data_IF_252729167747
#
_entry.id   IF_252729167747
#
_cell.length_a   1.000
_cell.length_b   1.000
_cell.length_c   1.000
_cell.angle_alpha   90.00
_cell.angle_beta   90.00
_cell.angle_gamma   90.00
#
_symmetry.space_group_name_H-M   'P 1'
#
loop_
_entity.id
_entity.type
_entity.pdbx_description
1 polymer ?
#
# COMPACT_ATOMS: atom_id res chain seq x y z
N UNK A 1 22.28 28.91 12.45
CA UNK A 1 23.93 28.56 12.21
C UNK A 1 24.39 29.65 11.61
N UNK A 2 25.46 29.90 12.15
CA UNK A 2 25.98 31.26 11.50
C UNK A 2 26.32 30.67 10.01
N UNK A 3 25.87 32.11 8.38
CA UNK A 3 26.69 31.43 7.64
C UNK A 3 28.33 30.85 7.02
N UNK A 4 29.01 31.71 8.27
CA UNK A 4 30.16 31.09 8.22
C UNK A 4 30.56 29.82 8.77
N UNK A 5 29.82 29.72 9.50
CA UNK A 5 29.45 27.77 10.11
C UNK A 5 29.17 27.16 9.12
N UNK A 6 28.28 27.42 8.40
CA UNK A 6 27.74 26.70 7.29
C UNK A 6 28.46 26.19 6.12
N UNK A 7 29.53 27.08 6.15
CA UNK A 7 30.63 27.52 4.56
C UNK A 7 31.70 26.26 5.16
N UNK A 8 31.99 26.40 6.19
CA UNK A 8 33.14 25.82 6.80
C UNK A 8 32.68 24.05 6.53
N UNK A 9 31.31 24.04 7.32
CA UNK A 9 30.70 22.42 7.41
C UNK A 9 30.72 21.94 5.99
N UNK A 10 29.90 22.52 4.91
CA UNK A 10 30.21 21.88 3.58
C UNK A 10 31.90 21.84 2.99
N UNK A 11 32.79 23.24 3.50
CA UNK A 11 34.30 22.75 3.00
C UNK A 11 34.92 21.39 3.85
N UNK A 12 34.53 20.93 5.14
CA UNK A 12 35.10 20.01 5.60
C UNK A 12 34.13 18.69 5.20
N UNK A 13 32.92 18.78 4.48
CA UNK A 13 32.31 17.23 3.76
C UNK A 13 32.92 17.08 2.60
N UNK A 14 33.29 18.20 1.64
CA UNK A 14 33.91 17.88 0.43
C UNK A 14 35.23 17.37 0.42
N UNK A 15 35.83 17.70 1.26
CA UNK A 15 37.06 16.58 1.96
C UNK A 15 36.83 15.56 2.36
N UNK A 16 36.39 15.34 3.00
CA UNK A 16 35.86 13.81 3.82
C UNK A 16 35.47 13.06 2.82
N UNK A 17 34.51 13.63 1.72
CA UNK A 17 33.45 12.78 0.41
C UNK A 17 34.98 12.60 -0.87
N UNK A 18 36.28 13.54 -0.71
CA UNK A 18 37.09 13.11 -1.78
C UNK A 18 37.93 11.84 -1.13
N UNK A 19 38.09 12.17 0.33
CA UNK A 19 39.11 11.02 0.79
C UNK A 19 38.40 9.43 0.67
N UNK A 20 37.15 9.70 1.22
CA UNK A 20 36.11 8.14 1.12
C UNK A 20 36.44 7.73 -0.49
N UNK A 21 35.90 8.59 -1.44
CA UNK A 21 36.53 8.31 -2.70
C UNK A 21 37.51 7.64 -3.19
N UNK A 22 38.75 8.31 -2.88
CA UNK A 22 39.87 7.64 -2.61
C UNK A 22 39.80 6.01 -2.63
N UNK A 23 39.44 5.69 -0.90
CA UNK A 23 39.47 4.49 -0.36
C UNK A 23 38.65 3.63 -1.52
N UNK A 24 37.40 3.90 -1.48
CA UNK A 24 36.36 3.10 -1.94
C UNK A 24 36.30 2.60 -3.75
N UNK A 25 36.19 1.43 -3.57
CA UNK A 25 36.47 0.46 -5.08
C UNK A 25 35.51 1.54 -6.31
N UNK A 26 35.93 1.19 -7.68
CA UNK A 26 35.34 1.34 -8.50
C UNK A 26 34.18 1.04 -9.38
N UNK A 27 34.40 -0.12 -8.63
CA UNK A 27 33.41 -1.50 -9.63
C UNK A 27 31.98 -1.34 -10.01
N UNK A 28 31.56 -0.84 -8.89
CA UNK A 28 30.13 -0.45 -8.35
C UNK A 28 29.41 1.07 -9.36
N UNK A 29 30.47 2.11 -9.84
CA UNK A 29 30.27 3.13 -10.30
C UNK A 29 30.78 3.14 -11.70
N UNK A 30 29.74 1.77 -12.25
CA UNK A 30 29.83 1.81 -13.65
C UNK A 30 28.64 0.62 -13.98
N UNK A 31 28.27 0.35 -15.38
CA UNK A 31 27.12 -0.68 -16.00
C UNK A 31 25.73 -0.30 -15.50
N UNK A 32 25.83 -1.43 -14.70
CA UNK A 32 23.84 -1.93 -14.60
C UNK A 32 24.03 -1.29 -13.21
N UNK A 33 24.39 -1.50 -12.27
CA UNK A 33 24.02 -1.41 -10.73
C UNK A 33 24.11 0.64 -10.86
N UNK A 34 24.97 1.22 -11.14
CA UNK A 34 25.17 2.85 -11.65
C UNK A 34 23.83 3.26 -12.49
N UNK A 35 23.61 2.42 -13.61
CA UNK A 35 22.18 2.76 -14.28
C UNK A 35 20.87 2.42 -13.87
N UNK A 36 20.60 1.53 -12.96
CA UNK A 36 20.14 1.65 -11.77
C UNK A 36 19.72 2.58 -10.34
N UNK A 37 20.81 3.13 -10.06
CA UNK A 37 20.85 4.06 -9.26
C UNK A 37 20.17 5.52 -9.65
N UNK A 38 20.38 5.88 -10.62
CA UNK A 38 20.02 6.81 -11.87
C UNK A 38 18.51 6.64 -12.28
N UNK A 39 18.46 5.13 -12.29
CA UNK A 39 16.42 5.56 -12.50
C UNK A 39 16.08 5.45 -10.92
N UNK A 40 16.50 5.05 -10.02
CA UNK A 40 15.65 5.34 -8.84
C UNK A 40 15.72 6.85 -8.47
N UNK A 41 16.53 7.73 -8.57
CA UNK A 41 16.89 9.64 -8.87
C UNK A 41 15.69 9.56 -9.69
N UNK A 42 15.53 8.99 -11.43
CA UNK A 42 14.59 9.64 -11.97
C UNK A 42 13.15 9.54 -11.51
N UNK A 43 12.83 8.29 -10.90
CA UNK A 43 11.92 7.95 -10.59
C UNK A 43 11.05 8.34 -9.13
N UNK A 44 12.08 8.76 -8.56
CA UNK A 44 11.88 9.93 -6.93
C UNK A 44 11.65 11.07 -7.30
N UNK A 45 12.37 11.95 -8.58
CA UNK A 45 12.13 13.32 -8.88
C UNK A 45 10.91 13.39 -9.49
N UNK A 46 10.38 12.30 -10.40
CA UNK A 46 9.20 12.41 -11.43
C UNK A 46 8.14 12.40 -9.94
N UNK A 47 8.29 11.05 -9.18
CA UNK A 47 7.04 11.01 -8.07
C UNK A 47 5.67 10.67 -8.90
N UNK A 48 4.70 10.31 -7.80
CA UNK A 48 3.55 10.01 -8.06
C UNK A 48 2.61 11.15 -7.69
N UNK A 49 1.23 11.37 -8.08
CA UNK A 49 0.20 12.48 -7.98
C UNK A 49 -0.39 11.99 -6.87
N UNK A 50 -0.92 12.33 -6.14
CA UNK A 50 -1.60 12.44 -4.97
C UNK A 50 -3.07 12.65 -4.84
N UNK A 51 -4.02 12.16 -5.14
CA UNK A 51 -5.77 12.71 -4.25
C UNK A 51 -5.44 13.94 -2.95
N UNK A 52 -4.91 15.03 -2.85
CA UNK A 52 -5.06 15.40 -2.01
C UNK A 52 -6.53 16.07 -0.90
N UNK A 53 -7.21 15.86 -1.47
CA UNK A 53 -8.71 16.02 -1.39
C UNK A 53 -9.24 14.63 -0.72
N UNK A 54 -9.06 13.64 -0.87
CA UNK A 54 -9.07 12.25 -0.72
C UNK A 54 -7.95 11.84 1.07
N UNK A 55 -7.15 12.34 0.97
CA UNK A 55 -6.09 12.26 2.30
C UNK A 55 -6.60 12.94 3.00
N UNK A 56 -7.15 14.84 2.69
CA UNK A 56 -7.61 15.39 4.03
C UNK A 56 -8.67 14.46 4.43
N UNK A 57 -9.77 14.49 3.51
CA UNK A 57 -11.41 13.43 3.73
C UNK A 57 -10.94 12.31 4.72
N UNK A 58 -10.12 11.49 4.30
CA UNK A 58 -10.03 10.14 5.07
C UNK A 58 -9.18 10.93 6.34
N UNK A 59 -8.71 11.92 6.55
CA UNK A 59 -8.01 11.95 7.90
C UNK A 59 -9.27 12.30 8.58
N UNK A 60 -10.45 13.43 8.47
CA UNK A 60 -11.53 14.00 8.66
C UNK A 60 -12.35 12.85 9.18
N UNK A 61 -12.42 11.62 8.47
CA UNK A 61 -13.25 10.68 8.75
C UNK A 61 -13.04 9.90 9.94
N UNK A 62 -11.56 9.32 9.48
CA UNK A 62 -10.53 8.70 10.50
C UNK A 62 -10.77 9.74 12.13
N UNK A 63 -10.48 10.78 12.45
CA UNK A 63 -10.21 10.94 13.18
C UNK A 63 -11.92 10.96 13.85
N UNK A 64 -13.46 11.29 13.30
CA UNK A 64 -14.34 10.97 13.28
C UNK A 64 -14.54 9.82 13.80
N UNK A 65 -14.55 9.07 13.51
CA UNK A 65 -14.17 7.29 13.73
C UNK A 65 -13.67 7.10 15.10
N UNK A 66 -12.62 7.25 15.45
CA UNK A 66 -11.99 6.99 16.79
C UNK A 66 -12.70 7.69 17.82
N UNK A 67 -13.18 8.92 17.84
CA UNK A 67 -13.87 9.75 18.48
C UNK A 67 -15.05 8.79 18.86
N UNK A 68 -16.15 8.34 17.94
CA UNK A 68 -17.04 7.52 18.19
C UNK A 68 -16.72 6.30 18.72
N UNK A 69 -15.18 5.27 18.26
CA UNK A 69 -14.94 4.47 19.17
C UNK A 69 -14.52 4.42 20.54
N UNK A 70 -13.86 5.72 20.96
CA UNK A 70 -13.38 5.81 22.26
C UNK A 70 -15.20 6.32 23.42
N UNK A 71 -15.87 6.76 22.80
CA UNK A 71 -16.99 7.22 23.31
C UNK A 71 -17.53 5.80 23.56
N UNK A 72 -18.08 4.75 22.03
CA UNK A 72 -18.78 3.84 22.54
C UNK A 72 -17.65 2.71 23.92
N UNK A 73 -16.05 2.84 23.93
CA UNK A 73 -15.65 2.26 24.85
C UNK A 73 -15.70 2.75 26.15
N UNK A 74 -15.91 3.75 26.22
CA UNK A 74 -16.65 4.39 27.61
C UNK A 74 -17.82 4.59 28.41
N UNK A 75 -18.89 3.94 27.66
CA UNK A 75 -19.97 3.63 27.29
C UNK A 75 -19.97 1.97 28.38
N UNK A 76 -19.40 1.28 27.14
CA UNK A 76 -19.38 0.03 27.77
C UNK A 76 -18.47 -0.59 28.71
N UNK A 77 -17.86 0.22 29.24
CA UNK A 77 -16.64 0.37 30.71
C UNK A 77 -17.34 0.86 31.21
N UNK A 78 -18.20 1.61 31.75
CA UNK A 78 -18.67 2.30 32.63
C UNK A 78 -17.78 3.59 32.89
N UNK A 79 -16.96 4.23 32.05
CA UNK A 79 -15.58 5.39 32.02
C UNK A 79 -14.67 4.40 32.91
N UNK A 80 -14.56 3.38 32.80
CA UNK A 80 -13.18 2.85 33.31
C UNK A 80 -12.43 2.69 32.55
N UNK A 81 -12.29 2.62 31.05
CA UNK A 81 -11.49 3.03 30.04
C UNK A 81 -11.73 3.84 28.83
N UNK A 82 -10.89 5.26 28.43
CA UNK A 82 -11.40 6.17 27.86
C UNK A 82 -11.19 5.91 26.24
N UNK A 83 -10.24 4.95 25.96
CA UNK A 83 -10.38 4.44 24.40
C UNK A 83 -9.69 3.33 24.96
N UNK A 84 -10.15 2.21 23.56
CA UNK A 84 -9.68 0.92 23.49
C UNK A 84 -8.14 0.99 23.01
N UNK A 85 -7.55 1.85 22.91
CA UNK A 85 -5.79 2.39 22.59
C UNK A 85 -5.27 1.96 23.45
N UNK A 86 -5.99 2.32 24.79
CA UNK A 86 -5.41 2.31 26.28
C UNK A 86 -5.19 0.65 26.95
N UNK A 87 -3.62 0.19 26.33
CA UNK A 87 -3.60 -1.24 26.18
C UNK A 87 -3.77 -1.50 27.59
N UNK A 88 -2.86 -1.39 28.62
CA UNK A 88 -3.34 -2.02 29.87
C UNK A 88 -4.65 -1.82 30.93
N UNK A 89 -4.89 -0.34 30.90
CA UNK A 89 -6.34 -0.20 31.10
C UNK A 89 -7.65 -1.54 30.63
N UNK A 90 -7.55 -1.56 29.22
CA UNK A 90 -8.59 -2.49 28.74
C UNK A 90 -8.50 -3.76 29.09
N UNK A 91 -7.15 -4.62 29.33
CA UNK A 91 -6.44 -5.79 29.53
C UNK A 91 -7.29 -6.03 31.36
N UNK A 92 -6.71 -4.75 31.83
CA UNK A 92 -7.42 -4.52 33.40
C UNK A 92 -9.24 -4.73 33.63
N UNK A 93 -9.64 -4.36 32.63
CA UNK A 93 -10.97 -4.45 32.51
C UNK A 93 -11.26 -5.62 32.23
N UNK A 94 -11.05 -6.37 31.09
CA UNK A 94 -11.22 -7.42 30.71
C UNK A 94 -11.36 -8.60 31.71
N UNK A 95 -10.16 -8.44 32.40
CA UNK A 95 -9.72 -8.97 33.05
C UNK A 95 -10.86 -9.06 34.86
N UNK A 96 -11.23 -7.78 35.23
CA UNK A 96 -11.94 -7.49 36.24
C UNK A 96 -13.06 -7.68 36.28
N UNK A 97 -13.74 -7.04 35.44
CA UNK A 97 -15.36 -6.68 35.04
C UNK A 97 -15.86 -8.10 34.59
N UNK A 98 -14.98 -8.92 33.70
CA UNK A 98 -15.83 -10.19 32.73
C UNK A 98 -14.79 -11.63 33.04
N UNK A 99 -13.48 -11.39 34.07
CA UNK A 99 -12.69 -12.45 34.22
C UNK A 99 -11.91 -12.88 33.10
N UNK A 100 -11.91 -12.39 31.67
CA UNK A 100 -11.24 -12.83 30.72
C UNK A 100 -9.80 -12.32 30.69
N UNK A 101 -8.68 -13.07 31.05
CA UNK A 101 -7.57 -12.68 30.68
C UNK A 101 -6.83 -12.80 29.60
N UNK A 102 -6.30 -11.58 29.16
CA UNK A 102 -5.69 -12.15 27.67
C UNK A 102 -4.22 -11.97 28.04
N UNK A 103 -3.10 -12.83 26.95
CA UNK A 103 -1.98 -12.91 27.19
C UNK A 103 -1.31 -11.39 27.03
N UNK A 104 -2.13 -10.88 25.78
CA UNK A 104 -1.26 -9.58 24.55
C UNK A 104 -2.62 -9.51 24.13
N UNK A 105 -2.13 -7.87 23.56
CA UNK A 105 -3.28 -7.34 22.67
C UNK A 105 -2.78 -7.46 21.41
N UNK A 106 -1.96 -8.05 21.03
CA UNK A 106 -1.77 -8.32 19.29
C UNK A 106 -3.05 -8.66 18.10
N UNK A 107 -2.61 -8.68 17.19
CA UNK A 107 -3.02 -8.80 16.42
C UNK A 107 -4.15 -10.33 16.13
N UNK A 108 -3.30 -11.12 16.21
CA UNK A 108 -3.74 -12.71 16.01
C UNK A 108 -4.25 -13.04 17.12
N UNK A 109 -4.17 -12.63 18.40
CA UNK A 109 -5.00 -12.68 19.83
C UNK A 109 -6.46 -12.38 19.95
N UNK A 110 -6.15 -10.88 19.28
CA UNK A 110 -7.76 -10.38 19.33
C UNK A 110 -8.69 -10.89 18.14
N UNK A 111 -7.63 -10.95 17.09
CA UNK A 111 -9.17 -11.36 16.45
C UNK A 111 -9.28 -12.43 16.48
N UNK A 112 -9.06 -13.51 17.33
CA UNK A 112 -9.13 -15.15 17.40
C UNK A 112 -10.29 -14.57 18.15
N UNK A 113 -10.11 -13.60 19.87
CA UNK A 113 -11.02 -13.68 20.99
C UNK A 113 -12.41 -12.92 20.32
N UNK A 114 -12.53 -11.71 19.28
CA UNK A 114 -13.52 -11.56 18.43
C UNK A 114 -14.64 -12.25 18.01
N UNK A 115 -14.07 -13.25 17.36
CA UNK A 115 -14.50 -14.63 16.84
C UNK A 115 -15.13 -15.99 17.53
N UNK A 116 -14.98 -15.69 19.13
CA UNK A 116 -15.39 -16.73 20.15
C UNK A 116 -16.17 -17.07 20.62
N UNK A 117 -16.99 -17.57 20.11
CA UNK A 117 -18.46 -17.83 20.64
C UNK A 117 -18.77 -17.67 22.31
N UNK A 118 -18.06 -18.01 22.88
CA UNK A 118 -17.58 -18.15 24.32
C UNK A 118 -17.38 -17.53 25.03
N UNK A 119 -17.01 -15.67 24.52
CA UNK A 119 -16.54 -15.10 25.25
C UNK A 119 -18.04 -14.04 25.32
N UNK A 120 -18.07 -13.50 26.12
CA UNK A 120 -19.43 -11.98 26.45
C UNK A 120 -19.28 -11.31 25.09
N UNK A 121 -20.52 -11.30 24.86
CA UNK A 121 -20.61 -10.12 23.88
C UNK A 121 -19.72 -8.41 23.64
N UNK A 122 -20.07 -7.84 24.87
CA UNK A 122 -19.14 -6.60 25.60
C UNK A 122 -17.96 -7.36 25.47
N UNK A 123 -17.26 -8.01 25.32
CA UNK A 123 -15.95 -8.53 25.59
C UNK A 123 -15.29 -8.14 24.05
N UNK A 124 -16.24 -9.07 23.28
CA UNK A 124 -16.08 -9.28 21.69
C UNK A 124 -16.23 -7.93 20.91
N UNK A 125 -17.07 -6.97 21.60
CA UNK A 125 -17.09 -5.89 21.25
C UNK A 125 -16.50 -4.46 21.55
N UNK A 126 -15.86 -4.93 22.74
CA UNK A 126 -14.67 -4.00 23.57
C UNK A 126 -13.34 -4.20 22.14
N UNK A 127 -13.15 -5.71 21.76
CA UNK A 127 -11.74 -6.61 21.34
C UNK A 127 -12.12 -5.62 19.40
N UNK A 128 -13.69 -5.55 18.86
CA UNK A 128 -13.44 -5.32 17.88
C UNK A 128 -13.36 -3.88 17.88
N UNK A 129 -13.47 -3.03 18.40
CA UNK A 129 -13.14 -1.63 18.34
C UNK A 129 -11.97 -1.25 18.90
N UNK A 130 -11.09 -1.95 19.64
CA UNK A 130 -9.87 -2.19 19.78
C UNK A 130 -9.06 -2.46 18.40
N UNK A 131 -9.37 -3.36 17.52
CA UNK A 131 -9.30 -3.93 16.50
C UNK A 131 -9.30 -2.48 15.39
N UNK A 132 -10.19 -1.77 15.35
CA UNK A 132 -10.54 -0.81 14.67
C UNK A 132 -9.19 0.16 14.66
N UNK A 133 -9.99 0.76 16.14
CA UNK A 133 -9.10 2.39 16.82
C UNK A 133 -7.46 1.90 16.87
N UNK A 134 -6.39 0.42 16.73
CA UNK A 134 -5.23 0.57 16.23
C UNK A 134 -4.78 0.21 15.25
N UNK A 135 -5.83 0.55 14.12
CA UNK A 135 -5.41 0.68 12.28
C UNK A 135 -4.40 1.79 12.19
N UNK A 136 -3.02 1.36 11.42
CA UNK A 136 -2.07 2.53 11.29
C UNK A 136 -2.24 3.53 9.90
N UNK A 137 -3.62 3.44 9.45
CA UNK A 137 -3.90 3.94 8.46
C UNK A 137 -3.73 5.21 8.68
N UNK A 138 -4.46 6.22 9.91
CA UNK A 138 -4.05 7.40 9.83
C UNK A 138 -2.86 8.31 9.50
N UNK A 139 -1.80 7.39 10.37
CA UNK A 139 -0.03 7.61 10.29
C UNK A 139 0.32 7.74 8.75
N UNK A 140 -0.63 7.03 8.00
CA UNK A 140 -0.07 6.91 6.51
C UNK A 140 -0.65 8.08 5.14
N UNK A 141 -1.85 8.28 6.03
CA UNK A 141 -2.55 9.79 5.45
C UNK A 141 -1.82 11.07 5.86
N UNK A 142 -1.47 10.85 6.70
CA UNK A 142 -0.73 12.12 7.51
C UNK A 142 0.99 12.19 6.66
N UNK A 143 1.49 10.94 6.71
CA UNK A 143 2.77 11.00 5.90
C UNK A 143 2.24 11.86 4.40
N UNK A 144 1.21 11.28 4.00
CA UNK A 144 0.95 11.95 2.32
C UNK A 144 0.56 13.36 2.35
N UNK A 145 0.09 13.84 3.14
CA UNK A 145 -0.19 15.09 3.46
C UNK A 145 0.80 16.59 3.73
N UNK A 146 1.67 15.59 4.40
CA UNK A 146 3.29 16.68 4.98
C UNK A 146 3.71 16.21 3.70
N UNK A 147 4.41 15.21 2.94
CA UNK A 147 5.56 14.83 2.45
C UNK A 147 5.11 14.73 0.87
N UNK A 148 3.54 15.26 0.80
CA UNK A 148 3.19 15.71 -0.70
C UNK A 148 3.99 17.18 -1.15
N UNK A 149 4.63 17.65 -2.29
CA UNK A 149 4.98 18.40 -2.50
C UNK A 149 3.91 19.51 -3.03
N UNK A 150 4.30 20.98 -3.11
CA UNK A 150 3.11 21.86 -3.75
C UNK A 150 2.13 21.90 -4.72
N UNK A 151 3.36 20.90 -5.66
CA UNK A 151 2.64 20.25 -7.07
C UNK A 151 1.93 19.18 -6.91
N UNK A 152 1.15 18.96 -6.04
CA UNK A 152 0.55 17.64 -5.15
C UNK A 152 1.33 16.34 -5.93
N UNK A 153 2.75 16.12 -6.00
CA UNK A 153 3.39 14.63 -6.39
C UNK A 153 4.62 14.42 -4.94
N UNK A 154 3.99 13.86 -4.82
CA UNK A 154 4.78 12.70 -3.48
C UNK A 154 6.04 12.28 -4.38
N UNK A 155 7.53 12.65 -3.83
CA UNK A 155 8.79 12.19 -4.57
C UNK A 155 9.41 11.52 -2.83
N UNK A 156 11.00 10.58 -3.27
CA UNK A 156 11.56 10.39 -2.51
C UNK A 156 10.96 9.56 -1.61
N UNK A 157 10.33 8.28 -1.96
CA UNK A 157 9.63 7.38 -1.23
C UNK A 157 10.21 6.09 -1.41
N UNK A 158 11.65 5.93 -2.50
CA UNK A 158 12.54 4.70 -2.65
C UNK A 158 13.82 5.23 -2.96
N UNK A 159 14.47 4.58 -1.88
CA UNK A 159 15.52 3.81 -1.89
C UNK A 159 16.66 2.80 -2.75
N UNK A 160 17.29 3.09 -3.80
CA UNK A 160 18.00 2.57 -4.18
C UNK A 160 19.51 1.57 -3.18
N UNK A 161 19.11 0.29 -3.38
CA UNK A 161 20.15 -0.49 -2.06
C UNK A 161 19.65 -0.24 -0.72
N UNK A 162 18.50 0.07 -0.46
CA UNK A 162 18.59 0.60 1.29
C UNK A 162 18.21 -0.54 1.88
N UNK A 163 18.17 -1.65 1.37
CA UNK A 163 18.20 -3.05 2.22
C UNK A 163 19.51 -4.05 2.05
N UNK A 164 20.49 -3.50 3.26
CA UNK A 164 21.93 -3.59 3.31
C UNK A 164 22.11 -4.99 3.05
N UNK A 165 20.90 -6.27 3.25
CA UNK A 165 21.34 -7.58 2.88
C UNK A 165 21.17 -8.30 1.83
N UNK A 166 20.05 -7.66 1.25
CA UNK A 166 19.67 -8.27 -0.16
C UNK A 166 19.48 -7.69 -1.43
N UNK A 167 20.51 -5.96 -1.41
CA UNK A 167 20.42 -5.19 -2.27
C UNK A 167 18.85 -4.35 -2.43
N UNK A 168 18.02 -4.72 -2.17
CA UNK A 168 16.19 -4.62 -2.41
C UNK A 168 16.45 -3.03 -2.41
N UNK A 169 15.33 -2.50 -3.28
CA UNK A 169 14.46 -1.08 -2.75
C UNK A 169 14.24 -1.02 -1.71
N UNK A 170 14.36 0.18 -0.26
CA UNK A 170 13.78 0.47 0.39
C UNK A 170 12.62 1.52 0.32
N UNK A 171 11.53 1.55 1.05
CA UNK A 171 10.81 2.46 1.28
C UNK A 171 11.06 3.88 1.83
N UNK A 172 11.17 5.01 1.57
CA UNK A 172 11.29 6.55 2.84
C UNK A 172 10.17 6.78 2.83
N UNK A 173 9.68 8.07 3.74
CA UNK A 173 9.08 9.25 4.17
C UNK A 173 7.83 8.40 4.18
N UNK A 174 6.40 8.28 2.94
CA UNK A 174 5.96 7.34 2.87
C UNK A 174 6.33 6.13 2.04
N UNK A 175 5.91 4.63 2.72
CA UNK A 175 6.86 3.80 2.07
C UNK A 175 5.60 2.96 1.47
N UNK A 176 5.39 2.87 0.21
CA UNK A 176 4.76 2.68 -0.45
C UNK A 176 4.13 0.71 -0.69
N UNK A 177 5.93 0.12 -0.23
CA UNK A 177 5.97 -0.97 -0.22
C UNK A 177 4.95 -1.80 0.74
N UNK A 178 4.83 -1.00 2.17
CA UNK A 178 3.91 -1.22 2.96
C UNK A 178 2.53 -0.97 3.28
N UNK A 179 1.89 -0.54 1.72
CA UNK A 179 0.50 -0.42 1.91
C UNK A 179 -0.35 -1.77 2.44
N UNK A 180 -1.24 -1.37 2.91
CA UNK A 180 -2.09 -2.65 3.12
C UNK A 180 -2.86 -3.04 2.17
N UNK A 181 -3.12 -4.36 1.90
CA UNK A 181 -4.22 -4.94 0.48
C UNK A 181 -5.44 -4.38 1.16
N UNK A 182 -6.49 -3.99 0.13
CA UNK A 182 -7.83 -3.60 0.25
C UNK A 182 -8.58 -5.15 0.36
N UNK A 183 -9.15 -5.15 1.65
CA UNK A 183 -10.01 -6.24 1.87
C UNK A 183 -11.43 -5.76 1.67
N UNK A 184 -11.96 -4.45 1.06
CA UNK A 184 -13.11 -4.02 0.73
C UNK A 184 -12.74 -4.21 -0.68
N UNK A 185 -14.33 -4.78 -1.67
CA UNK A 185 -14.21 -4.66 -3.56
C UNK A 185 -14.02 -3.21 -3.53
N UNK A 186 -13.51 -3.18 -5.36
CA UNK A 186 -13.35 -2.29 -5.55
C UNK A 186 -14.79 -1.00 -5.95
N UNK A 187 -15.35 -1.70 -6.13
CA UNK A 187 -17.04 -0.92 -6.31
C UNK A 187 -17.42 -0.16 -5.10
N UNK A 188 -16.96 -0.93 -3.42
CA UNK A 188 -17.00 -0.09 -2.28
C UNK A 188 -16.27 0.53 -1.89
N UNK A 189 -15.25 0.61 -2.37
CA UNK A 189 -14.13 1.82 -1.96
C UNK A 189 -14.10 2.99 -2.77
N UNK A 190 -15.16 2.56 -3.62
CA UNK A 190 -15.27 4.01 -4.83
C UNK A 190 -16.46 4.59 -4.18
N UNK A 191 -17.49 3.89 -3.57
CA UNK A 191 -18.69 4.63 -2.74
C UNK A 191 -18.50 5.15 -1.22
N UNK A 192 -17.42 4.56 -0.91
CA UNK A 192 -16.33 4.94 -0.01
C UNK A 192 -15.95 6.27 0.14
N UNK A 193 -14.32 6.36 -0.95
CA UNK A 193 -14.32 7.51 -1.52
C UNK A 193 -15.29 9.06 -1.56
N UNK A 194 -16.12 8.81 -2.63
CA UNK A 194 -17.19 9.62 -2.55
C UNK A 194 -18.01 10.51 -0.81
N UNK A 195 -17.66 9.26 -0.01
CA UNK A 195 -19.20 9.40 1.41
C UNK A 195 -18.06 10.04 1.86
N UNK A 196 -16.89 9.86 1.63
CA UNK A 196 -15.27 10.56 2.71
C UNK A 196 -15.51 11.66 2.27
N UNK A 197 -15.70 12.12 0.98
CA UNK A 197 -15.26 13.61 0.42
C UNK A 197 -16.53 14.55 0.76
N UNK A 198 -17.72 13.71 0.82
CA UNK A 198 -18.52 14.52 1.37
C UNK A 198 -19.26 14.63 2.47
N UNK A 199 -17.83 14.08 3.49
CA UNK A 199 -18.35 14.39 4.99
C UNK A 199 -19.11 13.75 5.67
N UNK A 200 -19.70 12.08 4.91
CA UNK A 200 -21.01 11.44 5.32
C UNK A 200 -20.53 9.95 5.73
N UNK A 201 -19.69 9.63 5.63
CA UNK A 201 -18.87 8.30 5.36
C UNK A 201 -19.26 7.57 6.64
N UNK A 202 -19.96 8.13 7.53
CA UNK A 202 -20.16 7.50 9.24
C UNK A 202 -21.51 7.02 9.28
N UNK A 203 -22.46 7.86 8.27
CA UNK A 203 -24.20 7.51 8.34
C UNK A 203 -23.93 6.03 6.96
N UNK A 204 -23.08 5.87 6.58
CA UNK A 204 -22.70 4.73 5.18
C UNK A 204 -22.14 3.57 5.28
N UNK A 205 -21.30 3.67 6.19
CA UNK A 205 -19.93 2.61 6.93
C UNK A 205 -20.16 2.28 8.05
N UNK A 206 -20.73 1.19 8.81
CA UNK A 206 -20.44 0.65 10.08
C UNK A 206 -18.45 0.66 10.83
N UNK A 207 -17.71 0.44 9.64
CA UNK A 207 -16.36 -0.21 9.54
C UNK A 207 -15.54 1.09 8.62
N UNK A 208 -15.45 2.12 9.51
CA UNK A 208 -15.10 3.41 8.68
C UNK A 208 -13.14 3.23 8.59
N UNK A 209 -12.63 2.47 9.39
CA UNK A 209 -11.05 2.32 9.89
C UNK A 209 -11.05 1.26 8.47
N UNK A 210 -11.50 0.11 8.45
CA UNK A 210 -11.49 -0.55 7.53
C UNK A 210 -11.64 -0.27 6.02
N UNK A 211 -12.53 0.98 5.68
CA UNK A 211 -12.97 1.24 4.68
C UNK A 211 -11.79 2.60 4.44
N UNK A 212 -10.73 3.37 5.25
CA UNK A 212 -10.00 4.47 4.97
C UNK A 212 -8.37 3.04 4.73
N UNK A 213 -8.29 2.14 5.50
CA UNK A 213 -7.20 1.04 5.32
C UNK A 213 -7.23 0.72 3.72
N UNK A 214 -8.68 -0.05 3.31
CA UNK A 214 -8.87 -0.64 1.80
C UNK A 214 -8.48 0.70 0.85
N UNK A 215 -9.35 2.06 1.10
CA UNK A 215 -9.07 3.32 0.20
C UNK A 215 -7.35 3.81 0.19
N UNK A 216 -6.73 3.50 0.46
CA UNK A 216 -4.90 4.20 1.43
C UNK A 216 -4.45 4.33 -0.47
N UNK A 217 -4.55 3.32 -1.25
CA UNK A 217 -3.96 2.74 -2.43
C UNK A 217 -4.74 3.91 -3.62
N UNK A 218 -5.79 4.40 -3.34
CA UNK A 218 -6.61 4.87 -4.08
C UNK A 218 -6.33 6.64 -3.91
N UNK A 219 -5.37 6.66 -3.10
CA UNK A 219 -4.59 8.42 -2.98
C UNK A 219 -3.41 8.39 -4.45
N UNK A 220 -3.07 7.22 -4.66
CA UNK A 220 -2.37 7.64 -5.92
C UNK A 220 -3.19 7.65 -7.15
N UNK A 221 -2.65 8.35 -7.58
CA UNK A 221 -3.91 8.45 -8.90
C UNK A 221 -3.03 9.03 -10.43
N UNK A 222 -3.34 8.96 -11.45
CA UNK A 222 -2.82 9.46 -12.66
C UNK A 222 -2.91 10.97 -13.17
N UNK A 223 -2.46 11.40 -13.52
CA UNK A 223 -2.51 12.76 -14.30
C UNK A 223 -3.63 12.79 -15.14
N UNK A 224 -4.36 13.84 -15.25
CA UNK A 224 -5.49 13.61 -16.51
C UNK A 224 -5.00 13.53 -17.71
N UNK A 225 -5.98 12.33 -18.59
CA UNK A 225 -5.54 11.37 -19.70
C UNK A 225 -4.23 10.67 -19.69
N UNK A 226 -4.08 10.24 -18.20
CA UNK A 226 -2.87 9.20 -18.39
C UNK A 226 -4.08 7.86 -17.68
N UNK A 227 -3.47 6.67 -17.31
CA UNK A 227 -3.58 5.48 -16.60
C UNK A 227 -2.23 5.01 -15.89
N UNK A 228 -2.43 4.79 -14.65
CA UNK A 228 -1.63 3.86 -13.64
C UNK A 228 -1.27 2.50 -14.72
N UNK A 229 -0.39 1.91 -15.06
CA UNK A 229 -0.03 0.44 -15.10
C UNK A 229 0.86 -0.45 -14.33
N UNK A 230 0.48 -1.23 -13.97
CA UNK A 230 1.64 -2.43 -13.02
C UNK A 230 1.68 -3.04 -13.97
N UNK A 231 3.39 -3.31 -13.24
CA UNK A 231 3.79 -4.78 -14.11
C UNK A 231 3.91 -5.01 -13.11
N UNK A 232 3.82 -6.84 -12.54
CA UNK A 232 4.63 -7.29 -11.74
C UNK A 232 5.02 -8.88 -11.94
N UNK A 233 6.13 -9.50 -11.19
CA UNK A 233 6.63 -10.60 -11.58
C UNK A 233 6.66 -11.61 -10.73
N UNK A 234 5.20 -12.28 -10.84
CA UNK A 234 4.50 -13.33 -10.51
C UNK A 234 5.71 -14.17 -10.47
N UNK A 235 5.34 -15.02 -8.60
CA UNK A 235 5.90 -15.32 -7.72
C UNK A 235 7.91 -15.54 -8.48
N UNK A 236 8.22 -14.77 -8.25
CA UNK A 236 9.75 -14.70 -9.23
C UNK A 236 10.77 -15.01 -8.37
N UNK A 237 10.63 -15.21 -7.15
CA UNK A 237 11.46 -15.75 -6.23
C UNK A 237 11.33 -17.27 -6.09
N UNK A 238 10.07 -17.75 -6.14
CA UNK A 238 9.88 -19.14 -6.17
C UNK A 238 10.24 -20.10 -7.50
N UNK A 239 10.55 -19.22 -8.30
CA UNK A 239 10.76 -19.59 -9.53
C UNK A 239 12.59 -19.74 -9.75
N UNK A 240 13.02 -18.59 -9.10
CA UNK A 240 14.57 -18.73 -8.99
C UNK A 240 15.07 -19.61 -8.19
N UNK A 241 14.88 -19.74 -7.12
CA UNK A 241 14.82 -21.05 -6.17
C UNK A 241 14.82 -22.61 -7.18
N UNK A 242 13.47 -22.50 -7.92
CA UNK A 242 13.59 -24.02 -8.39
C UNK A 242 14.59 -24.15 -9.37
N UNK A 243 14.91 -23.05 -10.49
CA UNK A 243 16.23 -22.84 -11.28
C UNK A 243 17.20 -23.13 -10.58
N UNK A 244 17.96 -22.37 -9.71
CA UNK A 244 18.38 -22.55 -8.43
C UNK A 244 18.94 -24.14 -7.93
N UNK A 245 17.81 -24.83 -7.81
CA UNK A 245 17.75 -25.99 -7.14
C UNK A 245 17.53 -27.19 -8.37
N UNK A 246 17.32 -27.40 -9.59
CA UNK A 246 17.32 -27.51 -11.02
C UNK A 246 16.26 -28.40 -10.37
N UNK A 247 14.78 -28.02 -10.20
CA UNK A 247 13.61 -28.20 -9.72
C UNK A 247 12.46 -28.61 -10.89
N UNK A 248 13.20 -29.26 -12.49
CA UNK A 248 13.09 -29.61 -13.76
C UNK A 248 11.00 -29.11 -13.36
N UNK A 249 10.52 -30.36 -12.49
CA UNK A 249 9.24 -30.82 -12.80
C UNK A 249 8.05 -28.94 -12.27
N UNK A 250 9.26 -28.13 -11.06
CA UNK A 250 8.46 -27.39 -11.23
C UNK A 250 8.44 -26.02 -11.68
N UNK A 251 9.63 -26.14 -12.85
CA UNK A 251 9.74 -25.30 -13.82
C UNK A 251 9.16 -25.43 -14.95
N UNK A 252 8.72 -26.86 -14.93
CA UNK A 252 7.95 -27.39 -16.27
C UNK A 252 6.10 -26.30 -15.39
N UNK A 253 5.93 -26.97 -14.82
CA UNK A 253 4.75 -26.46 -13.67
C UNK A 253 4.49 -25.25 -14.10
N UNK A 254 5.78 -23.96 -13.77
CA UNK A 254 5.49 -22.70 -14.22
C UNK A 254 5.44 -22.50 -15.70
N UNK A 255 5.93 -22.71 -16.49
CA UNK A 255 6.40 -22.85 -17.36
C UNK A 255 4.26 -23.13 -18.48
N UNK A 256 3.88 -24.24 -17.94
CA UNK A 256 2.69 -24.36 -18.38
C UNK A 256 1.35 -23.52 -17.34
N UNK A 257 1.84 -22.51 -16.71
CA UNK A 257 0.73 -21.93 -16.06
C UNK A 257 1.04 -20.57 -16.68
N UNK A 258 2.32 -20.18 -16.99
CA UNK A 258 2.74 -18.80 -18.18
C UNK A 258 2.01 -18.88 -19.37
N UNK A 259 1.37 -20.22 -19.71
CA UNK A 259 0.87 -20.66 -21.25
C UNK A 259 0.13 -20.05 -21.16
N UNK A 260 -0.73 -18.90 -22.26
CA UNK A 260 -1.87 -18.28 -22.09
C UNK A 260 -2.89 -18.54 -23.54
N UNK A 261 -3.94 -18.52 -23.63
CA UNK A 261 -4.60 -19.10 -24.82
C UNK A 261 -4.96 -17.44 -25.36
N UNK A 262 -4.50 -16.92 -26.99
CA UNK A 262 -5.38 -15.70 -26.99
C UNK A 262 -6.60 -15.43 -27.40
N UNK A 263 -7.32 -14.33 -28.25
CA UNK A 263 -8.48 -14.32 -28.25
C UNK A 263 -8.99 -15.31 -29.75
N UNK A 264 -7.82 -15.31 -30.42
CA UNK A 264 -8.08 -16.27 -31.54
C UNK A 264 -8.04 -17.58 -31.72
N UNK A 265 -7.32 -17.63 -30.35
CA UNK A 265 -7.63 -19.43 -29.51
C UNK A 265 -6.27 -19.87 -29.61
N UNK A 266 -5.39 -19.34 -30.23
CA UNK A 266 -3.81 -19.71 -30.62
C UNK A 266 -2.91 -19.36 -28.72
N UNK A 267 -2.43 -20.87 -28.29
CA UNK A 267 -1.73 -20.76 -27.41
C UNK A 267 -0.43 -20.38 -27.59
N UNK A 268 -0.27 -19.14 -26.28
CA UNK A 268 1.62 -18.61 -26.76
C UNK A 268 1.96 -19.10 -25.32
N UNK A 269 3.02 -19.20 -25.11
CA UNK A 269 3.93 -19.63 -24.18
C UNK A 269 4.62 -18.06 -23.03
N UNK A 270 4.47 -18.14 -21.91
CA UNK A 270 4.74 -16.91 -21.56
C UNK A 270 6.05 -15.92 -22.22
N UNK A 271 7.16 -16.83 -22.56
CA UNK A 271 8.22 -16.27 -23.23
C UNK A 271 7.67 -15.38 -24.40
N UNK A 272 7.03 -16.05 -25.64
CA UNK A 272 6.50 -15.62 -26.37
C UNK A 272 5.93 -14.16 -26.62
N UNK A 273 4.95 -14.12 -25.50
CA UNK A 273 4.40 -12.85 -24.32
C UNK A 273 5.48 -11.62 -24.62
N UNK A 274 6.25 -12.07 -23.69
CA UNK A 274 7.28 -11.36 -22.92
C UNK A 274 8.03 -10.93 -24.18
N UNK A 275 8.10 -11.32 -25.07
CA UNK A 275 9.45 -11.53 -26.29
C UNK A 275 8.22 -10.23 -27.20
N UNK A 276 7.09 -10.11 -27.05
CA UNK A 276 6.20 -9.17 -28.32
C UNK A 276 6.08 -8.07 -27.03
N UNK A 277 5.57 -7.96 -26.05
CA UNK A 277 5.99 -6.61 -25.31
C UNK A 277 7.10 -5.87 -25.74
N UNK A 278 8.39 -6.85 -25.62
CA UNK A 278 9.50 -5.85 -25.50
C UNK A 278 10.00 -5.38 -26.75
N UNK A 279 9.08 -5.77 -28.16
CA UNK A 279 9.53 -5.19 -29.10
C UNK A 279 8.34 -4.11 -29.92
N UNK A 280 7.44 -4.15 -28.85
CA UNK A 280 6.60 -3.14 -29.15
C UNK A 280 6.53 -1.40 -29.26
N UNK A 281 6.73 -0.86 -30.04
CA UNK A 281 7.28 0.49 -29.50
C UNK A 281 6.37 1.07 -28.59
N UNK A 282 6.70 1.84 -28.13
CA UNK A 282 6.21 2.59 -26.68
C UNK A 282 4.74 3.54 -26.65
N UNK A 283 4.34 3.49 -27.68
CA UNK A 283 3.46 4.55 -28.54
C UNK A 283 1.65 4.00 -29.14
N UNK A 284 1.30 3.69 -28.13
CA UNK A 284 0.12 2.97 -27.93
C UNK A 284 -0.04 1.44 -27.98
N UNK A 285 -0.62 1.09 -27.06
CA UNK A 285 -1.04 -0.24 -26.48
C UNK A 285 -2.58 -0.27 -26.36
N UNK A 286 -3.22 -0.95 -27.69
CA UNK A 286 -4.07 -1.68 -27.30
C UNK A 286 -4.49 -2.58 -26.43
N UNK A 287 -5.41 -2.28 -25.79
CA UNK A 287 -5.96 -3.58 -24.63
C UNK A 287 -5.63 -4.84 -24.98
N UNK A 288 -4.65 -5.80 -24.96
CA UNK A 288 -4.10 -7.19 -25.30
C UNK A 288 -5.38 -7.97 -23.71
N UNK A 289 -6.40 -8.44 -23.40
CA UNK A 289 -7.18 -8.76 -22.74
C UNK A 289 -6.60 -10.63 -22.63
N UNK A 290 -5.22 -10.75 -22.19
CA UNK A 290 -4.74 -11.87 -22.02
C UNK A 290 -5.72 -12.76 -20.48
N UNK A 291 -5.93 -13.99 -20.92
CA UNK A 291 -6.49 -14.71 -19.94
C UNK A 291 -5.97 -15.92 -19.60
N UNK A 292 -5.63 -15.70 -18.28
CA UNK A 292 -4.84 -17.36 -18.24
C UNK A 292 -5.92 -18.31 -16.96
N UNK A 293 -6.09 -19.65 -17.66
CA UNK A 293 -7.03 -20.48 -17.45
C UNK A 293 -7.97 -20.06 -16.12
N UNK A 294 -9.00 -19.44 -17.26
CA UNK A 294 -10.23 -19.26 -16.46
C UNK A 294 -10.90 -17.76 -15.67
N UNK A 295 -9.22 -16.86 -15.61
CA UNK A 295 -9.42 -15.66 -15.32
C UNK A 295 -9.28 -14.41 -16.65
N UNK A 296 -10.79 -13.69 -16.20
CA UNK A 296 -10.03 -12.61 -17.25
C UNK A 296 -9.56 -11.16 -16.63
N UNK A 297 -8.21 -11.09 -17.15
CA UNK A 297 -7.68 -9.81 -16.84
C UNK A 297 -9.11 -8.80 -17.28
N UNK A 298 -9.51 -7.96 -16.79
CA UNK A 298 -10.57 -6.62 -17.54
C UNK A 298 -8.91 -6.01 -16.21
N UNK A 299 -8.91 -5.42 -17.83
CA UNK A 299 -8.05 -3.64 -17.96
C UNK A 299 -9.44 -2.82 -17.54
N UNK A 300 -8.98 -2.37 -16.35
CA UNK A 300 -10.60 -1.65 -15.63
C UNK A 300 -10.75 -0.73 -16.85
N UNK A 301 -11.77 -0.81 -17.52
CA UNK A 301 -12.69 -0.09 -18.21
C UNK A 301 -13.59 0.85 -16.95
N UNK A 302 -13.76 1.96 -16.47
CA UNK A 302 -14.84 2.57 -16.06
C UNK A 302 -15.16 2.73 -17.02
N UNK A 303 -16.97 2.38 -16.84
CA UNK A 303 -17.55 2.65 -17.93
C UNK A 303 -17.96 4.54 -17.74
N UNK A 304 -17.55 5.03 -18.72
CA UNK A 304 -18.28 6.68 -18.84
C UNK A 304 -19.78 6.65 -19.59
N UNK A 305 -20.59 6.59 -18.75
CA UNK A 305 -21.73 6.26 -19.18
C UNK A 305 -21.95 8.16 -19.53
N UNK A 306 -22.44 8.01 -21.07
CA UNK A 306 -22.72 9.21 -21.80
C UNK A 306 -24.40 8.98 -21.42
N UNK A 307 -24.81 10.33 -21.01
CA UNK A 307 -26.25 9.98 -20.63
C UNK A 307 -27.11 11.06 -21.84
N UNK A 308 -27.22 10.78 -23.18
CA UNK A 308 -28.60 11.10 -23.91
C UNK A 308 -29.67 9.64 -23.83
N UNK A 309 -30.41 10.34 -23.57
CA UNK A 309 -31.93 9.55 -23.44
C UNK A 309 -32.34 10.54 -24.57
N UNK A 310 -32.93 10.19 -25.70
CA UNK A 310 -34.41 10.48 -26.32
C UNK A 310 -35.33 10.29 -25.64
N UNK A 311 -36.39 11.33 -24.78
CA UNK A 311 -37.13 11.06 -24.86
C UNK A 311 -38.43 10.01 -25.64
N UNK A 312 -39.63 9.13 -24.65
CA UNK A 312 -40.45 8.84 -24.72
C UNK A 312 -40.93 8.03 -23.77
#
# INVERSE_FOLDING_TARGET
>A
MDWAQFVEYARRDVAAMRDVVKRLPSHNYAGAELALWFLDQTINDRGVLIDTDLVQAAIGAVERAKQTLAQRTEALTGGAVQAATQRDALLQHLNTAHGVALPDMQQHTVARCVDDPALPETVRELLSIRRQASSTSTAKYQALLHCTSPDGRLRGTLQFNGASRTGRWAGRLFQPHNLPRPTLSQEVIAVGIDAMKAGCVDLVFDDVMALTSSALRSCLIAPTHKKLVVADLSIIEGRVLAWLAGETPKLHAFREFDTCQGVDGTWHSGEAITHAARRWPCNGMPSTNLSAKGRTFTSGRMPIRSGSRPRR
#
